data_IF_735117170335
#
_entry.id   IF_735117170335
#
_cell.length_a   1.000
_cell.length_b   1.000
_cell.length_c   1.000
_cell.angle_alpha   90.00
_cell.angle_beta   90.00
_cell.angle_gamma   90.00
#
_symmetry.space_group_name_H-M   'P 1'
#
loop_
_entity.id
_entity.type
_entity.pdbx_description
1 polymer ?
#
# COMPACT_ATOMS: atom_id res chain seq x y z
N UNK A 1 -10.19 -5.01 22.34
CA UNK A 1 -10.18 -4.13 20.90
C UNK A 1 -8.98 -4.59 20.10
N UNK A 2 -9.07 -4.59 18.76
CA UNK A 2 -8.45 -5.06 17.91
C UNK A 2 -7.56 -4.07 17.39
N UNK A 3 -7.03 -4.11 16.74
CA UNK A 3 -5.96 -3.46 15.76
C UNK A 3 -6.57 -2.48 15.15
N UNK A 4 -7.18 -3.30 13.93
CA UNK A 4 -7.78 -2.50 13.07
C UNK A 4 -8.79 -1.65 13.88
N UNK A 5 -9.77 -1.56 14.59
CA UNK A 5 -10.64 -0.60 15.45
C UNK A 5 -9.91 0.53 16.01
N UNK A 6 -8.78 0.27 16.67
CA UNK A 6 -8.26 1.37 17.26
C UNK A 6 -7.46 1.85 16.31
N UNK A 7 -7.08 1.30 14.89
CA UNK A 7 -6.92 2.52 14.13
C UNK A 7 -8.17 3.42 13.33
N UNK A 8 -9.20 3.02 13.38
CA UNK A 8 -10.31 3.56 13.27
C UNK A 8 -10.63 4.83 14.23
N UNK A 9 -10.19 4.52 14.94
CA UNK A 9 -10.42 5.88 16.65
C UNK A 9 -9.24 6.87 16.42
N UNK A 10 -8.08 6.05 16.04
CA UNK A 10 -6.70 7.15 15.47
C UNK A 10 -7.64 8.37 14.47
N UNK A 11 -8.20 7.75 13.37
CA UNK A 11 -8.80 8.91 12.82
C UNK A 11 -9.81 9.74 13.32
N UNK A 12 -10.83 8.61 14.11
CA UNK A 12 -12.14 9.29 14.83
C UNK A 12 -12.18 9.16 15.99
N UNK A 13 -11.47 10.18 16.84
CA UNK A 13 -11.73 9.83 18.36
C UNK A 13 -12.92 9.55 18.65
N UNK A 14 -14.05 10.57 18.39
CA UNK A 14 -14.91 10.22 19.35
C UNK A 14 -15.70 9.01 18.90
N UNK A 15 -15.44 7.95 18.33
CA UNK A 15 -16.09 6.48 18.13
C UNK A 15 -14.90 5.87 19.54
N UNK A 16 -14.20 6.29 20.72
CA UNK A 16 -13.77 5.35 21.42
C UNK A 16 -15.08 5.42 22.61
N UNK A 17 -15.96 6.98 22.98
CA UNK A 17 -16.91 6.20 23.75
C UNK A 17 -17.75 5.62 23.18
N UNK A 18 -18.32 5.62 21.97
CA UNK A 18 -19.49 5.27 21.23
C UNK A 18 -19.01 3.61 21.50
N UNK A 19 -18.11 3.00 21.18
CA UNK A 19 -18.00 1.79 20.60
C UNK A 19 -17.42 1.10 22.24
N UNK A 20 -17.52 2.11 23.03
CA UNK A 20 -17.38 0.85 24.68
C UNK A 20 -18.71 0.33 25.20
N UNK A 21 -19.98 0.71 24.47
CA UNK A 21 -21.64 0.78 24.58
C UNK A 21 -22.27 0.76 23.39
N UNK A 22 -21.60 -0.34 22.71
CA UNK A 22 -22.14 -1.38 21.40
C UNK A 22 -23.67 -1.05 21.76
N UNK A 23 -23.86 -1.70 23.14
CA UNK A 23 -26.05 -1.91 22.84
C UNK A 23 -26.51 -0.83 22.54
N UNK A 24 -26.15 0.66 22.77
CA UNK A 24 -26.51 1.97 23.07
C UNK A 24 -26.46 2.72 21.23
N UNK A 25 -25.19 2.23 21.35
CA UNK A 25 -24.80 3.15 19.59
C UNK A 25 -26.22 2.17 18.20
N UNK A 26 -26.61 1.30 18.38
CA UNK A 26 -27.35 0.78 17.63
C UNK A 26 -29.40 1.24 18.30
N UNK A 27 -29.22 1.88 19.16
CA UNK A 27 -30.35 2.42 20.19
C UNK A 27 -30.69 3.28 19.98
N UNK A 28 -29.59 4.50 19.90
CA UNK A 28 -30.03 5.89 19.40
C UNK A 28 -29.75 6.08 18.06
N UNK A 29 -30.76 6.49 17.56
CA UNK A 29 -31.05 6.86 16.10
C UNK A 29 -30.33 8.40 16.13
N UNK A 30 -30.43 9.08 17.60
CA UNK A 30 -29.41 10.81 17.88
C UNK A 30 -28.27 10.84 17.62
N UNK A 31 -27.62 9.58 17.92
CA UNK A 31 -26.17 9.36 18.02
C UNK A 31 -25.66 9.17 16.71
N UNK A 32 -26.08 9.00 15.78
CA UNK A 32 -26.01 8.05 14.39
C UNK A 32 -26.97 9.58 13.72
N UNK A 33 -27.25 10.65 13.41
CA UNK A 33 -27.77 11.73 13.00
C UNK A 33 -26.35 12.67 12.93
N UNK A 34 -25.84 13.01 13.77
CA UNK A 34 -24.51 13.52 13.70
C UNK A 34 -23.81 12.91 12.75
N UNK A 35 -23.20 12.06 12.49
CA UNK A 35 -22.46 10.93 11.85
C UNK A 35 -22.61 11.49 10.00
N UNK A 36 -21.80 12.01 9.21
CA UNK A 36 -21.61 11.70 8.13
C UNK A 36 -21.45 10.18 7.51
N UNK A 37 -22.05 10.06 6.35
CA UNK A 37 -21.93 8.87 5.68
C UNK A 37 -20.76 7.72 5.96
N UNK A 38 -19.64 8.66 5.65
CA UNK A 38 -17.86 8.09 5.45
C UNK A 38 -18.06 7.76 7.19
N UNK A 39 -17.94 8.43 8.31
CA UNK A 39 -18.25 8.11 9.53
C UNK A 39 -19.12 7.06 10.02
N UNK A 40 -20.35 6.87 9.65
CA UNK A 40 -21.23 5.50 9.88
C UNK A 40 -20.75 4.44 9.57
N UNK A 41 -20.07 4.34 7.68
CA UNK A 41 -19.39 3.18 7.25
C UNK A 41 -18.12 2.77 8.29
N UNK A 42 -17.38 3.54 8.94
CA UNK A 42 -16.11 3.18 9.58
C UNK A 42 -16.14 2.86 10.98
N UNK A 43 -17.82 3.45 11.36
CA UNK A 43 -18.12 3.17 12.63
C UNK A 43 -18.86 1.91 12.84
N UNK A 44 -19.96 1.42 11.69
CA UNK A 44 -20.14 0.49 11.17
C UNK A 44 -19.05 -0.83 11.26
N UNK A 45 -18.29 -0.59 10.44
CA UNK A 45 -16.82 -1.52 10.38
C UNK A 45 -16.25 -1.86 11.68
N UNK A 46 -16.10 -0.89 12.40
CA UNK A 46 -15.43 -0.96 13.74
C UNK A 46 -16.37 -2.12 14.43
N UNK A 47 -17.45 -1.38 14.68
CA UNK A 47 -18.32 -2.49 15.53
C UNK A 47 -18.36 -3.88 14.53
N UNK A 48 -17.98 -4.34 13.90
CA UNK A 48 -18.08 -5.39 12.97
C UNK A 48 -17.02 -6.08 13.29
N UNK A 49 -15.67 -5.79 13.87
CA UNK A 49 -14.25 -5.97 13.55
C UNK A 49 -14.36 -6.48 15.28
N UNK A 50 -14.76 -5.62 16.16
CA UNK A 50 -15.30 -6.21 17.52
C UNK A 50 -16.11 -7.36 18.17
N UNK A 51 -17.34 -7.27 16.69
CA UNK A 51 -18.36 -8.41 17.34
C UNK A 51 -18.91 -8.85 16.27
N UNK A 52 -18.20 -9.46 15.28
CA UNK A 52 -18.35 -9.89 13.87
C UNK A 52 -19.52 -11.34 14.04
N UNK A 53 -19.41 -12.22 15.34
CA UNK A 53 -20.85 -13.02 15.07
C UNK A 53 -22.08 -12.44 15.85
N UNK A 54 -22.33 -11.31 16.14
CA UNK A 54 -23.51 -10.50 16.25
C UNK A 54 -23.33 -9.44 16.03
N UNK A 55 -22.85 -8.78 15.13
CA UNK A 55 -22.64 -7.52 13.98
C UNK A 55 -22.57 -8.29 12.84
N UNK A 56 -23.49 -7.51 11.69
CA UNK A 56 -23.43 -7.78 10.66
C UNK A 56 -22.96 -6.40 9.76
N UNK A 57 -21.61 -6.33 8.68
CA UNK A 57 -21.12 -5.28 7.58
C UNK A 57 -22.17 -5.63 6.26
N UNK A 58 -22.77 -4.68 5.32
CA UNK A 58 -22.76 -4.89 4.37
C UNK A 58 -21.71 -4.53 3.72
N UNK A 59 -20.40 -4.69 2.99
CA UNK A 59 -19.60 -4.24 2.31
C UNK A 59 -20.39 -3.55 1.39
N UNK A 60 -21.39 -3.63 0.85
CA UNK A 60 -22.23 -2.33 -0.16
C UNK A 60 -22.32 -1.11 0.23
N UNK A 61 -21.60 -0.50 1.52
CA UNK A 61 -21.57 0.76 2.09
C UNK A 61 -19.94 1.54 1.89
N UNK A 62 -18.70 0.12 1.64
CA UNK A 62 -17.53 0.69 1.41
C UNK A 62 -17.54 1.25 -0.68
N UNK A 63 -18.63 0.58 -1.29
CA UNK A 63 -18.57 1.33 -2.51
C UNK A 63 -19.67 2.64 -2.33
N UNK A 64 -20.93 2.56 -2.05
CA UNK A 64 -21.64 3.68 -1.96
C UNK A 64 -21.36 5.00 -1.14
N UNK A 65 -20.49 4.73 0.14
CA UNK A 65 -20.26 5.41 0.39
C UNK A 65 -18.69 6.15 0.83
N UNK A 66 -17.60 5.70 0.60
CA UNK A 66 -16.17 5.94 0.62
C UNK A 66 -15.42 5.90 -0.63
N UNK A 67 -14.95 6.85 -1.09
CA UNK A 67 -14.03 7.31 -2.14
C UNK A 67 -12.42 7.28 -1.97
N UNK A 68 -11.35 7.42 -3.10
CA UNK A 68 -10.66 7.20 -2.85
C UNK A 68 -9.44 6.93 -1.12
N UNK A 69 -8.99 8.01 -1.13
CA UNK A 69 -8.35 7.65 0.57
C UNK A 69 -8.91 6.89 1.77
N UNK A 70 -10.46 7.25 1.57
CA UNK A 70 -11.20 6.77 2.34
C UNK A 70 -11.55 5.13 2.86
N UNK A 71 -11.77 4.92 0.72
CA UNK A 71 -11.65 3.46 0.51
C UNK A 71 -10.43 2.67 0.76
N UNK A 72 -9.44 3.27 -0.12
CA UNK A 72 -7.53 2.89 0.74
C UNK A 72 -7.72 2.47 2.32
N UNK A 73 -8.10 3.24 3.26
CA UNK A 73 -7.75 2.92 4.04
C UNK A 73 -8.78 1.90 4.78
N UNK A 74 -9.77 2.10 4.48
CA UNK A 74 -10.70 0.66 5.03
C UNK A 74 -10.37 -0.76 4.18
N UNK A 75 -9.90 -0.54 3.07
CA UNK A 75 -9.38 -1.77 2.71
C UNK A 75 -8.28 -2.26 3.34
N UNK A 76 -6.94 -1.60 3.62
CA UNK A 76 -6.17 -2.01 4.28
C UNK A 76 -6.66 -2.46 5.80
N UNK A 77 -7.95 -2.10 6.47
CA UNK A 77 -8.19 -2.10 7.62
C UNK A 77 -8.45 -3.36 7.70
N UNK A 78 -9.51 -3.73 6.69
CA UNK A 78 -9.89 -5.70 6.51
C UNK A 78 -8.91 -6.23 6.25
N UNK A 79 -7.72 -5.82 5.34
CA UNK A 79 -6.66 -6.70 5.15
C UNK A 79 -5.97 -6.80 6.60
N UNK A 80 -5.38 -5.90 7.31
CA UNK A 80 -5.46 -6.33 9.05
C UNK A 80 -5.50 -6.46 9.65
N UNK A 81 -7.06 -6.62 9.45
CA UNK A 81 -8.07 -7.50 10.62
C UNK A 81 -7.78 -8.55 10.70
N UNK A 82 -8.24 -9.35 9.09
CA UNK A 82 -8.04 -10.50 8.67
C UNK A 82 -6.62 -11.52 8.56
N UNK A 83 -5.50 -10.41 8.56
CA UNK A 83 -4.26 -11.02 9.42
C UNK A 83 -3.89 -10.91 10.18
N UNK A 84 -4.18 -10.51 11.34
CA UNK A 84 -3.17 -10.33 12.41
C UNK A 84 -4.46 -9.85 13.88
N UNK A 85 -5.46 -9.89 13.60
CA UNK A 85 -6.41 -9.70 14.49
C UNK A 85 -7.10 -11.01 14.53
N UNK A 86 -7.48 -11.43 13.22
CA UNK A 86 -8.45 -12.90 13.19
C UNK A 86 -7.55 -14.26 12.62
N UNK A 87 -6.40 -13.80 12.28
CA UNK A 87 -5.22 -14.99 12.04
C UNK A 87 -6.21 -16.19 10.89
N UNK A 88 -6.91 -15.29 9.91
CA UNK A 88 -8.07 -16.34 9.31
C UNK A 88 -7.20 -16.16 7.65
N UNK A 89 -6.36 -14.98 7.35
CA UNK A 89 -5.13 -15.23 6.56
C UNK A 89 -3.64 -15.18 7.24
N UNK A 90 -3.39 -16.74 7.70
CA UNK A 90 -2.13 -16.84 8.25
C UNK A 90 -0.96 -17.08 7.11
N UNK A 91 -0.98 -17.38 5.60
CA UNK A 91 -0.39 -17.43 4.76
C UNK A 91 -0.53 -16.16 3.48
N UNK A 92 0.05 -15.10 3.68
CA UNK A 92 -0.75 -14.50 2.11
C UNK A 92 -0.12 -14.79 1.39
N UNK A 93 -0.46 -15.35 0.48
CA UNK A 93 -0.13 -15.32 -0.83
C UNK A 93 0.55 -14.15 -2.13
N UNK A 94 -0.88 -12.76 -1.45
CA UNK A 94 -0.27 -11.88 -1.70
C UNK A 94 0.07 -10.86 -1.12
N UNK A 95 0.96 -10.19 -1.63
CA UNK A 95 1.52 -8.83 -0.75
C UNK A 95 0.62 -7.46 -2.08
N UNK A 96 -0.15 -6.67 -0.98
CA UNK A 96 -0.68 -5.50 -1.56
C UNK A 96 0.96 -4.41 -1.14
N UNK A 97 1.05 -3.91 -2.37
CA UNK A 97 1.63 -2.47 -2.66
C UNK A 97 0.99 -1.06 -3.12
N UNK A 98 1.37 -0.59 -1.95
CA UNK A 98 0.36 1.12 -2.28
C UNK A 98 1.41 1.89 -3.00
N UNK A 99 0.52 2.67 -4.00
CA UNK A 99 1.30 3.57 -4.59
C UNK A 99 1.66 4.86 -3.38
N UNK A 100 3.28 4.87 -3.36
CA UNK A 100 3.89 5.50 -2.78
C UNK A 100 4.87 4.58 -1.68
N UNK A 101 4.73 3.22 -2.32
CA UNK A 101 5.75 2.44 -1.56
C UNK A 101 6.90 2.81 -1.97
N UNK A 102 8.39 1.95 -1.34
CA UNK A 102 9.58 2.03 -1.82
C UNK A 102 9.64 1.01 -2.53
N UNK A 103 8.30 0.72 -3.69
CA UNK A 103 8.89 -0.26 -4.97
C UNK A 103 8.32 -0.12 -5.99
N UNK A 104 9.46 0.20 -6.75
CA UNK A 104 9.34 -0.08 -8.18
C UNK A 104 9.23 -0.93 -8.87
N UNK A 105 7.93 -0.79 -10.07
CA UNK A 105 7.70 -1.97 -11.02
C UNK A 105 8.91 -1.85 -12.21
N UNK A 106 9.38 -2.34 -13.49
CA UNK A 106 10.50 -2.19 -14.23
C UNK A 106 9.84 -0.95 -14.52
N UNK A 107 8.98 -1.00 -15.09
CA UNK A 107 8.51 0.60 -15.74
C UNK A 107 8.90 1.78 -14.83
N UNK A 108 8.97 1.69 -13.94
CA UNK A 108 9.02 2.82 -12.64
C UNK A 108 10.13 3.14 -12.45
N UNK A 109 11.52 1.99 -12.25
CA UNK A 109 12.68 1.98 -12.33
C UNK A 109 13.46 2.47 -13.44
N UNK A 110 12.73 2.08 -15.62
CA UNK A 110 13.28 3.06 -15.94
C UNK A 110 13.23 4.14 -16.16
N UNK A 111 11.68 4.73 -15.45
CA UNK A 111 11.39 6.48 -15.14
C UNK A 111 12.16 6.87 -14.22
N UNK A 112 12.63 6.14 -12.93
CA UNK A 112 13.60 6.68 -12.17
C UNK A 112 14.85 6.83 -12.57
N UNK A 113 15.78 5.87 -13.53
CA UNK A 113 16.51 5.95 -14.33
C UNK A 113 16.97 7.70 -15.01
N UNK A 114 15.91 7.24 -16.12
CA UNK A 114 15.40 8.29 -17.07
C UNK A 114 15.66 9.72 -16.42
N UNK A 115 14.57 9.89 -15.16
CA UNK A 115 14.84 11.24 -14.11
C UNK A 115 16.00 11.49 -13.59
N UNK A 116 16.90 10.39 -13.13
CA UNK A 116 18.23 10.74 -13.41
C UNK A 116 19.56 11.12 -14.30
N UNK A 117 18.96 11.58 -15.28
CA UNK A 117 19.28 11.59 -16.95
C UNK A 117 19.98 10.28 -17.01
N UNK A 118 20.21 8.94 -16.79
CA UNK A 118 19.96 7.90 -17.27
C UNK A 118 19.22 7.79 -18.65
N UNK A 119 19.89 7.55 -20.14
CA UNK A 119 19.05 7.14 -20.90
C UNK A 119 18.25 5.39 -20.73
N UNK A 120 17.53 5.12 -20.29
CA UNK A 120 17.31 4.20 -19.64
C UNK A 120 15.38 3.97 -20.26
N UNK A 121 14.77 3.28 -21.28
CA UNK A 121 13.39 2.91 -21.68
C UNK A 121 13.36 1.84 -20.70
N UNK A 122 11.91 1.50 -20.80
CA UNK A 122 11.67 0.15 -19.87
C UNK A 122 12.40 -1.44 -20.98
N UNK A 123 12.68 -1.20 -22.46
CA UNK A 123 12.87 -2.19 -22.78
C UNK A 123 13.87 -2.65 -22.89
N UNK A 124 15.13 -1.45 -23.09
CA UNK A 124 16.61 -1.34 -22.39
C UNK A 124 16.52 -1.70 -20.77
N UNK A 125 16.19 -1.19 -20.05
CA UNK A 125 15.67 -2.18 -18.99
C UNK A 125 15.88 -3.22 -18.87
N UNK A 126 14.60 -3.65 -19.75
CA UNK A 126 14.30 -5.30 -19.50
C UNK A 126 15.27 -6.32 -20.68
N UNK A 127 16.22 -5.85 -21.28
CA UNK A 127 16.83 -6.34 -21.73
C UNK A 127 18.10 -6.71 -21.11
N UNK A 128 18.56 -5.84 -20.13
CA UNK A 128 19.52 -5.50 -19.35
C UNK A 128 19.52 -6.80 -18.25
N UNK A 129 18.02 -6.92 -17.91
CA UNK A 129 17.59 -7.45 -16.80
C UNK A 129 17.91 -9.11 -17.04
N UNK A 130 17.21 -9.53 -18.53
CA UNK A 130 17.34 -11.13 -18.90
C UNK A 130 19.19 -11.25 -19.05
N UNK A 131 20.02 -10.34 -18.89
CA UNK A 131 21.08 -10.36 -19.42
C UNK A 131 21.80 -10.30 -17.99
N UNK A 132 21.50 -10.60 -17.03
CA UNK A 132 21.62 -10.56 -15.65
C UNK A 132 22.66 -8.80 -14.74
N UNK A 133 22.07 -7.99 -15.99
CA UNK A 133 22.91 -6.96 -15.35
C UNK A 133 22.15 -6.05 -14.67
N UNK A 134 20.55 -6.23 -14.25
CA UNK A 134 19.92 -6.04 -13.52
C UNK A 134 20.02 -6.54 -12.28
N UNK A 135 20.08 -6.47 -10.65
CA UNK A 135 19.50 -6.58 -9.75
C UNK A 135 18.86 -7.40 -10.28
N UNK A 136 18.62 -8.51 -9.12
CA UNK A 136 17.12 -9.70 -9.19
C UNK A 136 15.95 -8.81 -8.65
N UNK A 137 15.09 -9.13 -8.72
CA UNK A 137 13.29 -8.32 -8.11
C UNK A 137 13.97 -8.41 -6.14
N UNK A 138 13.33 -7.26 -5.65
CA UNK A 138 13.83 -7.27 -4.34
C UNK A 138 12.19 -8.45 -3.91
N UNK A 139 11.05 -8.27 -4.59
CA UNK A 139 9.81 -8.50 -4.63
C UNK A 139 9.25 -9.33 -5.79
N UNK A 140 8.25 -10.23 -5.85
CA UNK A 140 7.64 -10.62 -7.22
C UNK A 140 6.13 -10.89 -7.04
N UNK A 141 5.18 -10.34 -7.11
CA UNK A 141 3.72 -9.96 -6.96
C UNK A 141 3.27 -10.86 -8.03
N UNK A 142 1.79 -11.29 -8.12
CA UNK A 142 1.18 -11.92 -9.63
C UNK A 142 2.22 -12.28 -10.77
N UNK A 143 3.44 -12.51 -10.93
CA UNK A 143 4.23 -12.40 -11.48
C UNK A 143 4.83 -11.27 -12.22
N UNK A 144 4.81 -10.24 -11.49
CA UNK A 144 5.23 -8.75 -11.82
C UNK A 144 6.68 -8.65 -10.56
N UNK A 145 7.75 -8.21 -11.25
CA UNK A 145 8.93 -8.04 -10.51
C UNK A 145 8.93 -6.49 -9.81
N UNK A 146 9.10 -6.34 -9.04
CA UNK A 146 10.12 -4.65 -7.89
C UNK A 146 11.02 -5.48 -7.13
N UNK A 147 11.36 -3.59 -8.00
CA UNK A 147 12.45 -3.24 -6.97
C UNK A 147 12.78 -2.16 -6.11
N UNK A 148 12.99 -2.40 -4.46
CA UNK A 148 12.86 -1.78 -3.31
C UNK A 148 13.80 0.14 -4.17
N UNK A 149 13.03 0.92 -3.76
CA UNK A 149 13.87 2.60 -3.88
C UNK A 149 15.33 2.33 -3.80
N UNK A 150 16.09 1.77 -2.15
CA UNK A 150 17.63 1.16 -2.08
C UNK A 150 18.03 0.78 -3.25
N UNK A 151 17.38 -0.15 -3.89
CA UNK A 151 17.63 -1.01 -5.37
C UNK A 151 18.34 -0.73 -6.31
N UNK A 152 17.21 0.25 -6.60
CA UNK A 152 17.19 1.39 -7.73
C UNK A 152 18.01 2.12 -7.79
N UNK A 153 18.25 2.75 -6.33
CA UNK A 153 18.96 4.08 -6.09
C UNK A 153 20.30 3.03 -6.42
N UNK A 154 20.60 2.38 -5.86
CA UNK A 154 22.38 1.50 -5.79
C UNK A 154 22.37 1.14 -7.49
N UNK A 155 21.84 1.06 -8.10
CA UNK A 155 22.00 0.72 -9.41
C UNK A 155 22.27 2.08 -10.16
N UNK A 156 21.43 2.68 -9.99
CA UNK A 156 21.38 4.60 -10.91
C UNK A 156 23.02 4.89 -10.37
N UNK A 157 23.19 4.62 -9.28
CA UNK A 157 24.62 5.21 -8.79
C UNK A 157 25.88 4.69 -9.34
N UNK A 158 25.65 3.22 -9.57
CA UNK A 158 26.55 2.62 -10.18
C UNK A 158 26.62 2.64 -11.75
N UNK A 159 25.61 2.70 -12.37
CA UNK A 159 25.67 3.32 -13.76
C UNK A 159 26.14 4.44 -14.50
N UNK A 160 25.68 5.75 -13.18
CA UNK A 160 26.41 6.85 -13.42
C UNK A 160 28.07 6.91 -13.27
N UNK A 161 28.67 5.97 -12.20
CA UNK A 161 29.94 6.32 -12.65
C UNK A 161 30.56 5.41 -13.71
N UNK A 162 29.67 4.42 -13.94
CA UNK A 162 30.44 3.75 -15.16
C UNK A 162 30.51 4.59 -16.37
N UNK A 163 29.22 5.39 -16.70
CA UNK A 163 29.12 6.21 -17.67
C UNK A 163 29.87 7.40 -17.84
N UNK A 164 30.94 7.90 -16.72
CA UNK A 164 31.73 8.99 -16.22
C UNK A 164 33.10 8.73 -16.52
N UNK A 165 32.97 7.48 -16.11
CA UNK A 165 34.69 6.33 -16.39
C UNK A 165 34.24 6.27 -17.60
N UNK A 166 33.76 6.03 -18.38
CA UNK A 166 33.69 5.89 -20.15
C UNK A 166 33.91 7.34 -20.47
N UNK A 167 33.40 8.04 -20.18
CA UNK A 167 34.09 9.48 -21.08
C UNK A 167 35.06 10.10 -20.72
N UNK A 168 36.37 9.51 -19.71
CA UNK A 168 37.54 9.94 -19.38
C UNK A 168 38.21 8.96 -20.23
N UNK A 169 38.26 7.76 -20.86
CA UNK A 169 38.86 7.25 -21.55
C UNK A 169 38.94 7.21 -23.13
N UNK A 170 37.53 7.91 -23.32
CA UNK A 170 37.75 8.65 -24.75
C UNK A 170 38.97 9.72 -25.53
N UNK A 171 39.36 10.66 -24.29
CA UNK A 171 40.44 11.77 -25.07
C UNK A 171 41.83 10.68 -24.83
N UNK A 172 42.42 10.18 -26.05
CA UNK A 172 44.19 9.92 -26.54
C UNK A 172 44.31 9.63 -27.28
N UNK A 173 43.94 9.66 -29.03
CA UNK A 173 44.63 9.16 -29.81
C UNK A 173 45.05 10.09 -30.19
N UNK A 174 45.94 11.33 -30.26
CA UNK A 174 46.58 11.71 -31.78
C UNK A 174 47.43 11.38 -32.92
#
# INVERSE_FOLDING_TARGET
MKKATQRIIEKFPMFKEKLNDYENIFLSEEALQELDEIQKTFLGLACFFEEPEKISFDLGYLYRSLDNDWLEFALELMTEYFREDTYLIQKPSYSLIKDGSDYFSLTQFAEELSNRGLRYDRQKLNLYFERGKVPQPDLVIGGVKYWSKKTVQLYGDQEERRLQGSVKGRNFRY
#
